data_IF_947729961782
#
_entry.id   IF_947729961782
#
_cell.length_a   1.000
_cell.length_b   1.000
_cell.length_c   1.000
_cell.angle_alpha   90.00
_cell.angle_beta   90.00
_cell.angle_gamma   90.00
#
_symmetry.space_group_name_H-M   'P 1'
#
loop_
_entity.id
_entity.type
_entity.pdbx_description
1 polymer ?
#
# COMPACT_ATOMS: atom_id res chain seq x y z
N UNK A 1 -0.44 -18.11 6.24
CA UNK A 1 -0.22 -17.11 5.62
C UNK A 1 -1.02 -15.83 5.81
N UNK A 2 -1.96 -15.59 5.74
CA UNK A 2 -2.76 -14.46 6.11
C UNK A 2 -3.39 -14.19 7.31
N UNK A 3 -3.61 -15.13 7.89
CA UNK A 3 -4.23 -15.01 9.12
C UNK A 3 -2.93 -14.55 10.12
N UNK A 4 -1.49 -15.16 10.16
CA UNK A 4 -0.89 -14.30 10.75
C UNK A 4 -0.01 -12.97 10.48
N UNK A 5 -0.11 -12.54 9.66
CA UNK A 5 -0.26 -11.07 9.19
C UNK A 5 -1.07 -10.30 9.93
N UNK A 6 -2.07 -10.77 9.94
CA UNK A 6 -3.02 -10.20 10.49
C UNK A 6 -2.86 -9.88 12.17
N UNK A 7 -2.48 -11.18 12.60
CA UNK A 7 -2.29 -10.83 13.93
C UNK A 7 -0.85 -10.24 14.40
N UNK A 8 0.06 -10.15 13.68
CA UNK A 8 1.00 -9.14 13.57
C UNK A 8 0.74 -8.10 13.29
N UNK A 9 -0.23 -7.41 12.39
CA UNK A 9 -0.58 -5.88 12.22
C UNK A 9 -1.76 -5.77 13.39
N UNK A 10 -2.23 -6.29 14.26
CA UNK A 10 -3.03 -6.21 15.11
C UNK A 10 -1.40 -5.83 16.65
N UNK A 11 -0.94 -6.83 16.76
CA UNK A 11 -0.12 -6.59 17.33
C UNK A 11 0.66 -5.37 17.36
N UNK A 12 0.89 -5.16 16.51
CA UNK A 12 1.87 -3.54 15.81
C UNK A 12 1.26 -2.66 15.91
N UNK A 13 0.01 -2.39 15.70
CA UNK A 13 -1.01 -1.93 16.15
C UNK A 13 -1.15 -1.25 17.63
N UNK A 14 -1.46 -2.35 18.57
CA UNK A 14 -1.15 -2.27 20.07
C UNK A 14 0.33 -1.87 20.37
N UNK A 15 0.83 -2.27 19.96
CA UNK A 15 2.59 -1.33 20.24
C UNK A 15 2.61 -0.14 20.35
N UNK A 16 2.47 0.50 18.85
CA UNK A 16 2.47 1.83 18.15
C UNK A 16 1.78 2.64 19.21
N UNK A 17 0.41 1.94 19.72
CA UNK A 17 -0.50 3.06 20.17
C UNK A 17 -0.48 2.99 21.59
N UNK A 18 0.28 1.75 22.38
CA UNK A 18 0.93 1.51 23.81
C UNK A 18 -0.57 1.73 24.69
N UNK A 19 -1.88 1.36 24.44
CA UNK A 19 -3.06 1.33 25.16
C UNK A 19 -3.93 0.67 24.15
N UNK A 20 -4.81 0.04 25.10
CA UNK A 20 -6.40 -0.09 24.25
C UNK A 20 -6.80 0.85 22.97
N UNK A 21 -6.75 -0.29 21.82
CA UNK A 21 -7.27 0.64 20.58
C UNK A 21 -8.39 1.27 20.72
N UNK A 22 -9.28 2.68 20.43
CA UNK A 22 -10.27 3.22 20.54
C UNK A 22 -11.40 2.64 19.52
N UNK A 23 -10.84 1.32 19.48
CA UNK A 23 -12.04 1.20 18.37
C UNK A 23 -12.62 -0.45 18.19
N UNK A 24 -13.81 -0.86 17.91
CA UNK A 24 -14.08 -2.13 18.06
C UNK A 24 -13.23 -2.91 17.09
N UNK A 25 -13.28 -4.34 17.54
CA UNK A 25 -12.33 -5.47 17.13
C UNK A 25 -12.80 -5.37 15.53
N UNK A 26 -13.77 -5.11 15.21
CA UNK A 26 -14.90 -5.21 14.41
C UNK A 26 -14.38 -4.36 13.21
N UNK A 27 -14.17 -3.15 13.63
CA UNK A 27 -13.65 -1.64 12.70
C UNK A 27 -12.10 -2.27 12.32
N UNK A 28 -11.82 -3.04 12.97
CA UNK A 28 -10.26 -3.60 12.40
C UNK A 28 -10.38 -4.81 11.32
N UNK A 29 -11.07 -5.03 11.65
CA UNK A 29 -11.28 -6.26 10.99
C UNK A 29 -11.26 -5.68 9.48
N UNK A 30 -12.79 -5.00 9.18
CA UNK A 30 -12.99 -4.04 8.16
C UNK A 30 -12.20 -3.30 7.39
N UNK A 31 -10.99 -2.68 8.21
CA UNK A 31 -10.21 -1.71 7.94
C UNK A 31 -8.67 -2.44 7.14
N UNK A 32 -8.57 -3.43 7.79
CA UNK A 32 -7.48 -4.57 7.87
C UNK A 32 -8.15 -4.86 6.13
N UNK A 33 -9.29 -5.46 5.90
CA UNK A 33 -9.90 -5.81 4.92
C UNK A 33 -9.78 -4.80 3.40
N UNK A 34 -10.04 -3.80 3.38
CA UNK A 34 -10.14 -2.77 3.18
C UNK A 34 -8.44 -2.43 2.96
N UNK A 35 -7.42 -1.93 2.93
CA UNK A 35 -6.41 -2.01 3.32
C UNK A 35 -5.71 -3.36 2.44
N UNK A 36 -6.20 -4.64 2.01
CA UNK A 36 -5.52 -5.88 1.48
C UNK A 36 -6.24 -5.16 0.10
N UNK A 37 -7.38 -5.13 0.23
CA UNK A 37 -8.17 -4.96 -1.12
C UNK A 37 -7.32 -3.97 -2.16
N UNK A 38 -7.13 -2.50 -1.15
CA UNK A 38 -6.12 -1.47 -1.81
C UNK A 38 -5.09 -1.86 -2.58
N UNK A 39 -4.42 -2.52 -1.79
CA UNK A 39 -3.24 -3.28 -1.86
C UNK A 39 -3.28 -3.84 -3.27
N UNK A 40 -3.69 -4.80 -3.43
CA UNK A 40 -3.64 -5.61 -4.61
C UNK A 40 -4.12 -4.33 -5.18
N UNK A 41 -5.04 -3.76 -5.49
CA UNK A 41 -6.10 -2.90 -6.56
C UNK A 41 -4.75 -2.09 -7.03
N UNK A 42 -3.96 -1.36 -5.87
CA UNK A 42 -2.77 -0.17 -6.44
C UNK A 42 -1.34 -1.30 -7.38
N UNK A 43 -1.38 -2.39 -7.02
CA UNK A 43 -0.54 -3.45 -7.33
C UNK A 43 -0.80 -3.10 -9.24
N UNK A 44 -2.27 -4.32 -9.05
CA UNK A 44 -3.01 -3.89 -10.73
C UNK A 44 -2.45 -2.62 -10.90
N UNK A 45 -2.60 -1.92 -10.67
CA UNK A 45 -3.29 -0.48 -11.41
C UNK A 45 -1.90 0.21 -11.71
N UNK A 46 -0.33 -0.49 -10.82
CA UNK A 46 1.13 0.15 -10.77
C UNK A 46 0.99 -0.96 -12.44
N UNK A 47 0.55 -2.35 -12.24
CA UNK A 47 1.25 -3.76 -13.62
C UNK A 47 0.27 -3.00 -15.39
N UNK A 48 -1.05 -2.21 -14.66
CA UNK A 48 -1.26 -1.59 -15.95
C UNK A 48 -1.30 -0.22 -16.42
N UNK A 49 -1.04 0.44 -15.47
CA UNK A 49 -0.34 1.72 -15.78
C UNK A 49 1.12 2.27 -14.86
N UNK A 50 2.55 1.84 -15.74
CA UNK A 50 3.38 2.10 -15.08
C UNK A 50 4.28 3.71 -15.04
N UNK A 51 3.74 4.50 -15.65
CA UNK A 51 4.01 5.97 -15.84
C UNK A 51 2.83 6.35 -14.12
N UNK A 52 4.17 7.03 -13.49
CA UNK A 52 3.44 7.49 -12.21
C UNK A 52 4.31 8.65 -12.09
N UNK A 53 3.10 9.54 -11.96
CA UNK A 53 3.33 11.19 -12.11
C UNK A 53 4.05 11.48 -10.28
N UNK A 54 5.13 12.28 -10.20
CA UNK A 54 5.40 12.90 -9.04
C UNK A 54 6.26 13.75 -9.38
N UNK A 55 5.44 15.03 -8.42
CA UNK A 55 6.04 16.10 -8.75
C UNK A 55 5.77 16.80 -10.20
N UNK A 56 6.90 17.42 -10.61
CA UNK A 56 7.13 17.28 -11.99
C UNK A 56 7.51 16.77 -12.72
N UNK A 57 7.90 15.73 -12.22
CA UNK A 57 8.54 14.54 -13.34
C UNK A 57 7.47 12.99 -13.74
N UNK A 58 7.34 12.83 -14.70
CA UNK A 58 6.86 11.58 -15.10
C UNK A 58 7.44 10.40 -15.27
N UNK A 59 7.51 9.29 -14.60
CA UNK A 59 8.46 8.07 -13.99
C UNK A 59 7.88 6.90 -14.65
N UNK A 60 8.29 6.10 -15.56
CA UNK A 60 8.05 4.71 -15.61
C UNK A 60 8.49 3.77 -15.24
N UNK A 61 7.71 3.28 -14.75
CA UNK A 61 8.12 1.58 -13.93
C UNK A 61 8.36 0.48 -15.04
N UNK A 62 9.87 0.63 -15.36
CA UNK A 62 9.75 -0.89 -15.75
C UNK A 62 9.45 -2.57 -14.99
N UNK A 63 9.21 -3.74 -15.65
CA UNK A 63 8.94 -4.96 -15.26
C UNK A 63 10.41 -5.10 -14.85
N UNK A 64 10.59 -5.51 -13.69
CA UNK A 64 11.87 -5.30 -12.82
C UNK A 64 12.69 -4.79 -12.48
N UNK A 65 11.44 -3.33 -11.27
CA UNK A 65 11.80 -2.25 -10.75
C UNK A 65 12.83 -0.99 -11.34
N UNK A 66 13.12 -0.99 -12.82
CA UNK A 66 13.76 0.10 -13.17
C UNK A 66 13.08 1.01 -13.40
N UNK A 67 13.09 2.21 -12.61
CA UNK A 67 12.31 3.80 -13.05
C UNK A 67 13.64 4.39 -13.87
N UNK A 68 12.50 4.89 -15.17
CA UNK A 68 12.94 5.61 -16.11
C UNK A 68 12.38 7.22 -16.00
N UNK A 69 13.05 7.90 -15.77
CA UNK A 69 12.51 9.41 -15.77
C UNK A 69 12.67 9.89 -17.22
N UNK A 70 10.86 10.07 -17.74
CA UNK A 70 10.88 10.61 -18.75
C UNK A 70 10.95 12.09 -18.91
N UNK A 71 12.12 12.42 -19.25
CA UNK A 71 12.28 13.83 -19.76
C UNK A 71 11.06 14.42 -20.74
N UNK A 72 10.52 15.53 -20.31
CA UNK A 72 9.75 16.25 -21.66
C UNK A 72 10.97 17.03 -22.73
N UNK A 73 10.39 15.85 -23.98
CA UNK A 73 11.68 16.80 -24.99
C UNK A 73 11.20 17.34 -25.06
N UNK A 74 11.91 18.55 -25.46
CA UNK A 74 12.54 20.31 -25.46
C UNK A 74 12.48 20.16 -26.85
#
# INVERSE_FOLDING_TARGET
HILIWFFLDWILLSIIQNSSLPFSKTDFVITWMFRECCAIYIFIKALWQPNVRWRTGVYRLRWGGSVEEIKPML
#
